data_IF_822445123998
#
_entry.id   IF_822445123998
#
_cell.length_a   1.000
_cell.length_b   1.000
_cell.length_c   1.000
_cell.angle_alpha   90.00
_cell.angle_beta   90.00
_cell.angle_gamma   90.00
#
_symmetry.space_group_name_H-M   'P 1'
#
loop_
_entity.id
_entity.type
_entity.pdbx_description
1 polymer ?
#
# COMPACT_ATOMS: atom_id res chain seq x y z
N UNK A 1 32.14 15.81 -7.28
CA UNK A 1 32.42 14.13 -6.66
C UNK A 1 31.30 13.12 -6.01
N UNK A 2 31.05 12.73 -7.14
CA UNK A 2 29.45 12.08 -6.81
C UNK A 2 29.11 10.73 -6.37
N UNK A 3 29.80 10.39 -5.04
CA UNK A 3 30.00 8.80 -4.52
C UNK A 3 28.66 8.19 -4.81
N UNK A 4 28.51 7.29 -5.76
CA UNK A 4 27.44 6.30 -6.09
C UNK A 4 27.08 5.64 -4.90
N UNK A 5 26.10 5.34 -4.04
CA UNK A 5 25.52 4.81 -3.19
C UNK A 5 25.32 2.94 -3.92
N UNK A 6 26.28 2.04 -3.45
CA UNK A 6 26.04 0.63 -3.85
C UNK A 6 24.57 0.21 -3.49
N UNK A 7 23.95 0.34 -4.04
CA UNK A 7 22.21 -0.75 -3.47
C UNK A 7 22.96 -2.10 -3.18
N UNK A 8 22.75 -2.23 -1.99
CA UNK A 8 23.38 -4.07 -1.35
C UNK A 8 21.58 -4.39 -1.25
N UNK A 9 21.49 -4.95 -2.92
CA UNK A 9 19.94 -5.77 -2.79
C UNK A 9 20.76 -7.44 -3.40
N UNK A 10 20.75 -7.79 -2.24
CA UNK A 10 21.10 -9.07 -2.91
C UNK A 10 20.12 -10.58 -2.04
N UNK A 11 18.93 -10.31 -3.20
CA UNK A 11 17.90 -11.13 -3.04
C UNK A 11 18.59 -12.67 -2.78
N UNK A 12 18.03 -13.35 -1.74
CA UNK A 12 18.86 -14.70 -1.67
C UNK A 12 18.41 -15.34 -2.95
N UNK A 13 19.10 -16.04 -3.68
CA UNK A 13 18.51 -16.77 -4.97
C UNK A 13 17.77 -17.83 -4.85
N UNK A 14 16.86 -18.19 -3.51
CA UNK A 14 15.60 -18.77 -3.49
C UNK A 14 14.77 -18.46 -2.56
N UNK A 15 14.51 -17.30 -2.51
CA UNK A 15 13.34 -16.72 -2.13
C UNK A 15 11.78 -16.46 -2.63
N UNK A 16 11.01 -17.96 -2.20
CA UNK A 16 9.97 -18.05 -2.87
C UNK A 16 8.73 -17.32 -2.04
N UNK A 17 7.99 -16.18 -2.06
CA UNK A 17 7.27 -15.48 -1.31
C UNK A 17 6.36 -16.76 -1.08
N UNK A 18 6.05 -17.49 -0.06
CA UNK A 18 5.39 -18.50 0.28
C UNK A 18 3.85 -18.25 0.02
N UNK A 19 3.13 -17.27 0.52
CA UNK A 19 2.26 -16.61 0.44
C UNK A 19 2.25 -15.12 1.81
N UNK A 20 1.21 -14.29 1.13
CA UNK A 20 1.37 -13.16 2.22
C UNK A 20 -0.10 -13.03 2.69
N UNK A 21 -0.57 -13.61 3.76
CA UNK A 21 -1.37 -13.64 4.58
C UNK A 21 -1.59 -12.67 5.38
N UNK A 22 -2.46 -11.75 5.18
CA UNK A 22 -2.71 -10.59 6.09
C UNK A 22 -4.38 -11.07 6.66
N UNK A 23 -3.89 -11.76 7.97
CA UNK A 23 -5.17 -11.85 9.19
C UNK A 23 -5.46 -10.50 9.58
N UNK A 24 -6.66 -10.20 9.22
CA UNK A 24 -7.50 -8.54 10.34
C UNK A 24 -7.25 -8.67 11.02
N UNK A 25 -6.88 -7.33 11.74
CA UNK A 25 -6.39 -6.63 13.16
C UNK A 25 -7.84 -5.95 13.24
N UNK A 26 -8.52 -6.49 13.83
CA UNK A 26 -9.92 -6.11 14.33
C UNK A 26 -10.73 -5.56 13.19
N UNK A 27 -11.59 -5.81 13.48
CA UNK A 27 -13.21 -5.56 13.01
C UNK A 27 -13.35 -3.79 11.67
N UNK A 28 -12.45 -3.42 11.46
CA UNK A 28 -12.45 -2.20 10.69
C UNK A 28 -12.85 -2.51 9.79
N UNK A 29 -14.21 -2.55 9.32
CA UNK A 29 -15.20 -3.13 8.18
C UNK A 29 -14.65 -2.88 6.87
N UNK A 30 -14.02 -4.07 6.17
CA UNK A 30 -13.07 -4.61 5.37
C UNK A 30 -13.99 -3.94 3.70
N UNK A 31 -13.71 -2.43 3.88
CA UNK A 31 -14.69 -2.10 2.19
C UNK A 31 -14.32 -2.65 1.34
N UNK A 32 -15.00 -3.73 0.44
CA UNK A 32 -14.76 -4.37 -0.77
C UNK A 32 -14.95 -3.19 -1.85
N UNK A 33 -14.14 -2.77 -3.00
CA UNK A 33 -14.72 -1.77 -3.61
C UNK A 33 -14.49 -2.06 -5.06
N UNK A 34 -14.88 -2.25 -6.57
CA UNK A 34 -14.70 -2.90 -7.72
C UNK A 34 -13.99 -1.54 -8.20
N UNK A 35 -12.54 -2.53 -9.03
CA UNK A 35 -11.84 -1.52 -9.67
C UNK A 35 -11.40 -1.51 -11.08
N UNK A 36 -12.16 -1.20 -11.73
CA UNK A 36 -11.91 -1.45 -13.55
C UNK A 36 -10.18 -1.34 -13.12
N UNK A 37 -9.38 -2.11 -13.90
CA UNK A 37 -8.10 -1.93 -14.38
C UNK A 37 -7.71 -2.52 -15.74
N UNK A 38 -6.65 -1.89 -16.34
CA UNK A 38 -6.19 -1.58 -17.78
C UNK A 38 -5.63 -2.58 -17.48
N UNK A 39 -5.52 -3.95 -18.44
CA UNK A 39 -4.55 -5.09 -18.87
C UNK A 39 -4.05 -5.43 -20.03
N UNK A 40 -2.42 -5.03 -20.42
CA UNK A 40 -2.26 -5.79 -21.98
C UNK A 40 -1.21 -7.50 -21.63
N UNK A 41 -2.12 -8.12 -22.68
CA UNK A 41 -1.28 -9.77 -22.98
C UNK A 41 -1.53 -9.99 -24.12
N UNK A 42 -0.08 -9.95 -24.90
CA UNK A 42 0.08 -10.34 -26.25
C UNK A 42 -0.30 -9.48 -27.09
N UNK A 43 0.37 -8.18 -26.51
CA UNK A 43 -0.24 -6.28 -26.99
C UNK A 43 -1.88 -6.22 -27.10
N UNK A 44 -2.54 -7.46 -26.80
CA UNK A 44 -4.22 -7.15 -26.70
C UNK A 44 -4.74 -6.44 -25.52
N UNK A 45 -5.25 -5.24 -25.78
CA UNK A 45 -5.32 -4.38 -24.30
C UNK A 45 -7.05 -4.69 -24.21
N UNK A 46 -7.20 -5.05 -22.65
CA UNK A 46 -8.72 -5.22 -22.16
C UNK A 46 -8.66 -4.78 -20.91
N UNK A 47 -10.02 -4.32 -20.35
CA UNK A 47 -10.46 -3.99 -19.02
C UNK A 47 -10.90 -5.01 -18.25
N UNK A 48 -10.40 -5.25 -17.07
CA UNK A 48 -10.50 -6.05 -16.25
C UNK A 48 -11.21 -5.25 -15.07
N UNK A 49 -12.36 -6.02 -14.04
CA UNK A 49 -13.43 -5.51 -13.47
C UNK A 49 -12.65 -6.72 -11.51
N UNK A 50 -12.13 -6.10 -11.66
CA UNK A 50 -11.32 -6.65 -10.10
C UNK A 50 -12.39 -6.48 -8.49
N UNK A 51 -12.50 -7.06 -7.64
CA UNK A 51 -12.91 -6.69 -6.13
C UNK A 51 -11.63 -6.38 -5.55
N UNK A 52 -11.42 -5.18 -5.08
CA UNK A 52 -9.90 -5.24 -4.58
C UNK A 52 -11.27 -5.13 -2.65
N UNK A 53 -10.22 -5.36 -1.85
CA UNK A 53 -10.12 -4.44 -0.46
C UNK A 53 -9.26 -3.12 -0.35
N UNK A 54 -10.37 -2.31 0.15
CA UNK A 54 -9.77 -1.07 -0.13
C UNK A 54 -9.43 -0.26 1.22
N UNK A 55 -8.16 0.30 0.80
CA UNK A 55 -8.23 1.39 2.31
C UNK A 55 -9.23 2.19 2.94
N UNK A 56 -9.72 1.97 3.97
CA UNK A 56 -10.43 2.80 4.53
C UNK A 56 -9.74 3.96 4.41
N UNK A 57 -10.55 5.41 4.06
CA UNK A 57 -9.60 6.78 4.38
C UNK A 57 -9.35 6.83 5.32
N UNK A 58 -10.25 6.52 6.58
CA UNK A 58 -9.65 7.08 8.14
C UNK A 58 -9.24 5.31 8.53
N UNK A 59 -8.99 4.49 7.98
CA UNK A 59 -7.61 3.46 8.46
C UNK A 59 -6.91 4.11 9.31
N UNK A 60 -6.68 4.05 9.98
CA UNK A 60 -5.68 4.47 11.10
C UNK A 60 -4.12 4.97 11.20
N UNK A 61 -3.33 4.37 9.92
CA UNK A 61 -2.40 4.55 9.24
C UNK A 61 -1.95 5.96 9.44
N UNK A 62 -2.39 6.44 9.68
CA UNK A 62 -2.66 8.71 8.64
C UNK A 62 -3.20 9.49 9.87
N UNK A 63 -2.55 10.44 10.37
CA UNK A 63 -3.32 11.40 11.39
C UNK A 63 -3.37 12.92 10.57
N UNK A 64 -4.64 13.29 9.86
CA UNK A 64 -4.89 14.55 9.41
C UNK A 64 -4.88 15.51 10.00
N UNK A 65 -3.88 16.52 10.23
CA UNK A 65 -3.07 17.78 11.11
C UNK A 65 -4.62 18.94 10.44
N UNK A 66 -5.42 19.21 11.46
CA UNK A 66 -6.31 20.15 11.08
C UNK A 66 -6.10 21.52 10.32
N UNK A 67 -6.67 22.15 9.26
CA UNK A 67 -6.46 23.48 8.80
C UNK A 67 -5.16 23.34 8.01
N UNK A 68 -4.25 22.11 7.44
CA UNK A 68 -3.29 22.05 6.96
C UNK A 68 -3.68 20.73 5.98
N UNK A 69 -2.80 20.54 5.02
CA UNK A 69 -2.21 19.54 3.96
C UNK A 69 -1.66 18.90 4.41
N UNK A 70 -0.86 18.77 5.80
CA UNK A 70 0.15 17.89 5.89
C UNK A 70 -0.82 16.39 6.81
N UNK A 71 -0.42 15.16 6.72
CA UNK A 71 -0.55 14.19 8.03
C UNK A 71 0.79 13.42 8.23
N UNK A 72 0.54 12.80 9.23
CA UNK A 72 1.46 12.51 10.50
C UNK A 72 1.29 10.79 9.48
N UNK A 73 2.22 10.28 9.42
CA UNK A 73 2.40 8.38 9.14
C UNK A 73 2.44 7.92 10.96
N UNK A 74 1.76 6.78 10.96
CA UNK A 74 1.74 5.74 12.18
C UNK A 74 2.90 5.78 12.90
N UNK A 75 2.87 5.52 14.05
CA UNK A 75 4.07 5.89 15.38
C UNK A 75 4.66 7.31 15.34
N UNK A 76 3.65 8.15 14.56
CA UNK A 76 4.44 9.53 15.08
C UNK A 76 4.25 10.08 16.38
N UNK A 77 5.66 10.90 17.20
CA UNK A 77 5.75 10.44 18.34
C UNK A 77 4.74 11.61 19.21
N UNK A 78 4.34 12.43 18.74
CA UNK A 78 3.25 13.25 19.18
C UNK A 78 2.45 13.51 18.19
N UNK A 79 0.76 13.65 18.44
CA UNK A 79 -0.23 14.20 17.57
C UNK A 79 0.03 15.61 18.09
N UNK A 80 -0.12 17.11 17.33
CA UNK A 80 -0.44 18.27 17.68
C UNK A 80 -2.01 18.45 18.17
N UNK A 81 -2.18 18.64 19.09
CA UNK A 81 -3.27 18.64 19.57
C UNK A 81 -3.66 20.25 20.29
#
# INVERSE_FOLDING_TARGET
>A
MYSSWSSRNKDPSGATIRSISMAPRNEEMEMTRHQSCIRSKLHEVYTISESKIDLNPYDGKRYVVPDSTETLPWGHWRIPL
#
